data_IF_200999080481
#
_entry.id   IF_200999080481
#
_cell.length_a   1.000
_cell.length_b   1.000
_cell.length_c   1.000
_cell.angle_alpha   90.00
_cell.angle_beta   90.00
_cell.angle_gamma   90.00
#
_symmetry.space_group_name_H-M   'P 1'
#
loop_
_entity.id
_entity.type
_entity.pdbx_description
1 polymer ?
#
# COMPACT_ATOMS: atom_id res chain seq x y z
N UNK A 1 4.34 0.04 10.44
CA UNK A 1 3.86 -0.82 11.47
C UNK A 1 2.54 -1.23 10.33
N UNK A 2 2.09 -2.72 10.18
CA UNK A 2 0.91 -3.48 9.96
C UNK A 2 0.84 -4.40 10.69
N UNK A 3 -0.65 -4.33 10.93
CA UNK A 3 -1.36 -5.42 12.42
C UNK A 3 -1.61 -6.41 11.75
N UNK A 4 -0.23 -7.36 11.46
CA UNK A 4 -0.44 -8.29 10.89
C UNK A 4 -0.31 -9.50 11.86
N UNK A 5 -0.49 -10.58 11.89
CA UNK A 5 0.34 -11.70 12.78
C UNK A 5 0.52 -11.44 13.95
N UNK A 6 1.53 -12.04 14.75
CA UNK A 6 2.30 -10.61 16.23
C UNK A 6 1.88 -9.66 16.02
N UNK A 7 1.88 -8.81 15.08
CA UNK A 7 1.65 -7.54 14.95
C UNK A 7 0.22 -7.00 15.32
N UNK A 8 -0.26 -7.58 15.59
CA UNK A 8 -2.07 -7.51 15.93
C UNK A 8 -1.58 -7.26 17.29
N UNK A 9 -0.81 -7.55 18.37
CA UNK A 9 -0.97 -7.33 19.21
C UNK A 9 -0.04 -5.84 20.08
N UNK A 10 0.20 -5.48 18.98
CA UNK A 10 1.19 -4.25 19.47
C UNK A 10 0.38 -3.39 18.22
N UNK A 11 -1.19 -3.23 18.31
CA UNK A 11 -1.92 -2.01 17.08
C UNK A 11 -2.13 -1.06 18.31
N UNK A 12 -2.80 -0.91 19.36
CA UNK A 12 -2.28 0.29 20.04
C UNK A 12 -1.16 1.43 20.29
N UNK A 13 -0.42 0.55 19.67
CA UNK A 13 1.22 1.25 19.92
C UNK A 13 1.28 2.02 18.09
N UNK A 14 0.74 1.35 16.97
CA UNK A 14 0.67 2.17 15.87
C UNK A 14 0.87 3.81 16.07
N UNK A 15 1.18 4.61 15.16
CA UNK A 15 2.15 5.74 15.14
C UNK A 15 -0.01 6.31 14.42
N UNK A 16 -0.24 7.31 15.33
CA UNK A 16 -1.64 8.14 14.63
C UNK A 16 -1.44 8.86 13.30
N UNK A 17 -2.31 9.01 11.94
CA UNK A 17 -1.74 10.25 11.02
C UNK A 17 -1.14 11.12 11.14
N UNK A 18 -0.79 11.71 12.02
CA UNK A 18 -0.69 13.43 12.18
C UNK A 18 0.95 12.45 12.64
N UNK A 19 1.35 11.53 13.57
CA UNK A 19 2.43 11.13 13.84
C UNK A 19 3.63 10.86 13.11
N UNK A 20 2.57 9.86 12.02
CA UNK A 20 2.96 9.42 10.47
C UNK A 20 3.78 10.28 9.68
N UNK A 21 2.28 10.96 10.02
CA UNK A 21 2.81 12.33 8.70
C UNK A 21 3.98 12.94 8.93
N UNK A 22 4.74 13.32 10.48
CA UNK A 22 5.68 14.21 10.54
C UNK A 22 6.67 13.38 10.68
N UNK A 23 6.72 12.01 10.89
CA UNK A 23 7.88 10.95 10.71
C UNK A 23 8.36 11.19 9.20
N UNK A 24 7.10 10.46 8.24
CA UNK A 24 7.85 10.86 6.98
C UNK A 24 7.94 12.17 6.41
N UNK A 25 7.90 13.37 6.88
CA UNK A 25 8.30 14.46 6.29
C UNK A 25 9.71 14.60 7.00
N UNK A 26 9.41 13.75 8.00
CA UNK A 26 11.39 14.08 8.63
C UNK A 26 12.34 13.22 7.80
N UNK A 27 11.97 11.98 7.31
CA UNK A 27 12.78 11.35 6.41
C UNK A 27 12.63 12.06 5.13
N UNK A 28 12.32 12.47 4.89
CA UNK A 28 12.71 13.52 3.82
C UNK A 28 13.32 14.60 3.72
N UNK A 29 12.90 15.29 4.63
CA UNK A 29 14.38 16.60 4.70
C UNK A 29 15.35 15.89 5.15
N UNK A 30 15.77 14.97 6.08
CA UNK A 30 16.85 13.99 6.07
C UNK A 30 17.71 13.82 5.12
N UNK A 31 16.52 12.79 3.94
CA UNK A 31 17.33 12.59 3.03
C UNK A 31 17.85 13.73 2.12
N UNK A 32 17.04 14.07 1.86
CA UNK A 32 17.30 16.01 1.25
C UNK A 32 18.80 16.70 1.38
N UNK A 33 18.28 16.71 3.06
CA UNK A 33 19.70 17.56 3.40
C UNK A 33 20.71 16.81 3.68
N UNK A 34 20.83 15.78 3.96
CA UNK A 34 21.94 15.04 4.00
C UNK A 34 22.42 14.02 2.94
N UNK A 35 22.03 14.36 2.16
CA UNK A 35 22.50 13.48 0.82
C UNK A 35 22.15 12.06 1.22
N UNK A 36 21.03 11.42 1.73
CA UNK A 36 21.56 9.95 2.34
C UNK A 36 20.03 9.41 0.99
N UNK A 37 20.92 8.19 0.68
CA UNK A 37 19.85 7.50 0.07
C UNK A 37 18.64 6.78 1.06
N UNK A 38 17.61 7.11 0.41
CA UNK A 38 16.46 6.52 1.15
C UNK A 38 15.44 5.43 0.79
N UNK A 39 15.05 4.71 0.41
CA UNK A 39 14.26 3.67 0.21
C UNK A 39 13.70 2.69 1.87
N UNK A 40 12.10 3.16 1.11
CA UNK A 40 11.17 3.21 2.06
C UNK A 40 9.78 2.01 1.33
N UNK A 41 9.33 1.36 2.05
CA UNK A 41 8.19 0.21 1.65
C UNK A 41 6.78 1.24 2.35
N UNK A 42 6.59 2.42 2.69
CA UNK A 42 5.84 3.07 3.17
C UNK A 42 5.21 3.78 1.45
N UNK A 43 3.88 3.68 1.33
CA UNK A 43 3.87 4.16 0.17
C UNK A 43 3.46 5.65 0.19
N UNK A 44 3.44 6.13 1.59
CA UNK A 44 2.69 7.50 1.77
C UNK A 44 4.04 8.87 1.42
N UNK A 45 5.34 7.78 1.38
CA UNK A 45 6.44 8.76 1.68
C UNK A 45 6.67 9.22 -0.12
N UNK A 46 6.00 8.53 -0.66
CA UNK A 46 5.79 9.56 -2.27
C UNK A 46 5.05 10.20 -2.46
N UNK A 47 3.80 10.23 -1.64
CA UNK A 47 2.94 11.41 -1.62
C UNK A 47 3.97 12.47 -0.99
N UNK A 48 4.62 12.41 0.38
CA UNK A 48 5.14 13.40 1.05
C UNK A 48 6.10 13.65 0.17
N UNK A 49 7.09 13.24 -0.54
CA UNK A 49 8.07 13.62 -1.18
C UNK A 49 7.87 14.76 -2.26
N UNK A 50 6.67 14.13 -3.13
CA UNK A 50 5.93 15.17 -3.89
C UNK A 50 5.42 16.42 -3.37
N UNK A 51 4.72 16.76 -2.48
CA UNK A 51 4.00 17.71 -1.72
C UNK A 51 5.27 18.38 -1.21
N UNK A 52 6.24 18.33 -0.14
CA UNK A 52 7.53 18.67 0.14
C UNK A 52 8.12 19.41 -0.88
N UNK A 53 8.40 18.68 -2.21
CA UNK A 53 9.00 19.08 -3.20
C UNK A 53 8.36 19.99 -4.32
N UNK A 54 7.69 20.79 -4.30
CA UNK A 54 6.58 20.97 -4.86
C UNK A 54 6.21 20.07 -6.34
N UNK A 55 6.39 19.28 -6.60
CA UNK A 55 6.36 17.54 -7.45
C UNK A 55 7.38 17.39 -8.76
N UNK A 56 8.53 18.12 -7.23
CA UNK A 56 10.12 17.70 -8.15
C UNK A 56 10.51 16.41 -7.36
N UNK A 57 10.37 15.69 -6.46
CA UNK A 57 11.05 14.74 -5.87
C UNK A 57 9.88 13.62 -5.71
N UNK A 58 10.50 12.22 -6.05
CA UNK A 58 9.36 11.14 -5.57
C UNK A 58 10.12 10.16 -4.70
N UNK A 59 9.67 9.71 -4.27
CA UNK A 59 9.67 8.10 -3.33
C UNK A 59 9.37 6.86 -3.70
N UNK A 60 9.37 6.63 -4.53
CA UNK A 60 8.97 5.44 -5.09
C UNK A 60 9.04 4.04 -4.20
N UNK A 61 8.31 3.01 -3.85
CA UNK A 61 8.14 2.49 -2.85
C UNK A 61 9.23 1.06 -3.14
N UNK A 62 10.40 0.68 -2.48
CA UNK A 62 11.41 0.12 -2.67
C UNK A 62 12.64 0.98 -3.32
N UNK A 63 12.46 1.18 -3.93
CA UNK A 63 13.42 2.37 -4.75
C UNK A 63 14.20 3.78 -3.69
N UNK A 64 15.17 4.24 -4.33
CA UNK A 64 15.84 5.26 -3.81
C UNK A 64 15.04 6.38 -4.48
N UNK A 65 14.92 7.41 -3.69
CA UNK A 65 13.86 8.99 -3.77
C UNK A 65 15.47 9.55 -4.93
N UNK A 66 14.24 10.45 -5.68
CA UNK A 66 14.71 11.12 -7.00
C UNK A 66 13.85 11.58 -7.68
N UNK A 67 14.71 13.01 -8.42
CA UNK A 67 14.42 13.49 -9.49
C UNK A 67 14.16 13.87 -10.94
N UNK A 68 15.10 12.69 -11.08
CA UNK A 68 15.32 12.45 -12.29
C UNK A 68 14.06 12.14 -13.25
N UNK A 69 13.72 12.09 -14.54
CA UNK A 69 12.89 11.77 -15.34
C UNK A 69 12.73 10.07 -15.18
N UNK A 70 13.97 9.71 -15.31
CA UNK A 70 13.56 7.89 -15.17
C UNK A 70 13.15 8.12 -13.46
N UNK A 71 13.07 8.33 -12.81
CA UNK A 71 13.06 7.73 -11.20
C UNK A 71 11.54 8.18 -11.21
N UNK A 72 11.02 9.74 -11.93
CA UNK A 72 9.52 9.83 -12.12
C UNK A 72 8.23 8.98 -13.01
N UNK A 73 9.35 8.21 -14.02
CA UNK A 73 8.66 7.73 -14.57
C UNK A 73 8.57 6.14 -14.13
N UNK A 74 9.23 5.74 -13.29
CA UNK A 74 9.55 4.68 -12.05
C UNK A 74 8.16 4.84 -11.15
N UNK A 75 8.06 5.95 -11.05
CA UNK A 75 7.38 6.21 -9.51
C UNK A 75 5.88 5.94 -10.32
N UNK A 76 5.80 6.63 -11.60
CA UNK A 76 4.28 6.46 -12.08
C UNK A 76 4.13 4.83 -12.20
N UNK A 77 4.91 4.25 -12.66
CA UNK A 77 5.12 2.66 -13.16
C UNK A 77 4.44 2.20 -11.96
N UNK A 78 5.07 2.08 -11.21
CA UNK A 78 5.58 0.72 -9.52
C UNK A 78 3.95 1.58 -8.93
N UNK A 79 4.04 3.12 -8.73
CA UNK A 79 3.34 3.25 -7.53
C UNK A 79 3.12 3.19 -6.79
N UNK A 80 2.75 3.63 -5.40
CA UNK A 80 3.35 3.66 -3.93
C UNK A 80 3.01 2.42 -3.28
N UNK A 81 2.18 1.48 -3.64
CA UNK A 81 1.91 -0.43 -3.11
C UNK A 81 2.14 -1.15 -4.13
N UNK A 82 3.50 -1.84 -3.75
CA UNK A 82 3.99 -2.89 -5.22
C UNK A 82 3.01 -4.08 -5.16
N UNK A 83 2.02 -4.25 -4.17
CA UNK A 83 1.65 -5.77 -3.70
C UNK A 83 0.62 -6.24 -4.74
N UNK A 84 0.96 -7.38 -5.75
CA UNK A 84 0.09 -7.87 -6.38
C UNK A 84 0.28 -6.99 -7.83
N UNK A 85 1.10 -6.22 -7.60
CA UNK A 85 1.33 -5.43 -8.97
C UNK A 85 3.01 -5.56 -9.43
N UNK A 86 3.73 -5.35 -8.52
CA UNK A 86 5.22 -5.43 -9.17
C UNK A 86 5.81 -6.84 -8.32
N UNK A 87 5.17 -7.55 -7.12
CA UNK A 87 6.00 -8.28 -6.37
C UNK A 87 4.84 -9.16 -5.82
N UNK A 88 4.99 -10.56 -5.47
CA UNK A 88 3.83 -10.87 -4.66
C UNK A 88 4.90 -11.71 -3.54
N UNK A 89 4.17 -12.32 -2.65
CA UNK A 89 5.18 -13.45 -1.70
C UNK A 89 4.36 -14.94 -2.24
N UNK A 90 5.52 -15.97 -1.38
CA UNK A 90 5.21 -17.11 -1.91
C UNK A 90 5.64 -17.95 -0.16
N UNK A 91 4.71 -18.18 0.16
CA UNK A 91 4.59 -19.15 1.67
C UNK A 91 5.26 -20.19 1.56
N UNK A 92 5.75 -20.94 2.84
CA UNK A 92 6.47 -21.93 3.19
C UNK A 92 5.72 -23.11 2.07
N UNK A 93 4.49 -23.00 2.37
CA UNK A 93 3.33 -24.35 1.71
C UNK A 93 2.80 -24.35 0.53
N UNK A 94 3.91 -22.79 -0.31
CA UNK A 94 3.56 -23.06 -1.83
C UNK A 94 2.20 -21.72 -2.00
N UNK A 95 2.02 -21.34 -1.10
CA UNK A 95 0.73 -20.18 -0.96
C UNK A 95 1.12 -19.20 -1.76
N UNK A 96 0.78 -18.44 -2.62
CA UNK A 96 0.77 -17.17 -3.34
C UNK A 96 0.31 -16.14 -2.42
N UNK A 97 0.86 -15.22 -2.05
CA UNK A 97 0.18 -13.84 -1.33
C UNK A 97 0.47 -12.57 -2.03
N UNK A 98 0.05 -11.54 -2.39
CA UNK A 98 -0.27 -10.21 -2.55
C UNK A 98 0.83 -9.47 -1.85
N UNK A 99 1.18 -9.69 -0.81
CA UNK A 99 2.82 -9.54 0.36
C UNK A 99 2.81 -10.18 1.32
N UNK A 100 3.59 -10.27 1.91
CA UNK A 100 4.31 -10.92 3.19
C UNK A 100 3.63 -10.02 4.68
N UNK A 101 2.97 -8.89 4.22
CA UNK A 101 2.15 -8.86 5.45
C UNK A 101 0.49 -8.84 4.94
N UNK A 102 -0.05 -9.41 3.39
CA UNK A 102 -1.23 -9.65 3.49
C UNK A 102 -1.55 -10.64 3.34
N UNK A 103 -1.94 -11.61 4.07
CA UNK A 103 -2.16 -12.79 4.15
C UNK A 103 -3.53 -13.65 3.45
N UNK A 104 -3.42 -13.70 2.20
CA UNK A 104 -4.52 -13.65 1.67
C UNK A 104 -3.96 -14.50 0.37
N UNK A 105 -4.44 -16.12 0.42
CA UNK A 105 -3.95 -16.73 -0.39
C UNK A 105 -4.20 -16.02 -1.66
N UNK A 106 -3.84 -16.24 -3.01
CA UNK A 106 -4.57 -16.27 -4.04
C UNK A 106 -4.45 -17.72 -4.94
N UNK A 107 -3.32 -18.56 -4.71
CA UNK A 107 -3.47 -20.18 -5.07
C UNK A 107 -1.80 -20.13 -4.69
N UNK A 108 -2.26 -21.58 -4.98
CA UNK A 108 -0.74 -22.29 -4.94
C UNK A 108 0.25 -23.19 -6.01
N UNK A 109 1.47 -22.36 -5.78
CA UNK A 109 2.40 -22.47 -7.04
C UNK A 109 2.58 -23.74 -6.90
N UNK A 110 2.25 -24.93 -6.02
CA UNK A 110 2.44 -26.79 -6.72
C UNK A 110 1.58 -27.36 -7.20
N UNK A 111 0.30 -26.28 -7.57
CA UNK A 111 -1.28 -26.85 -7.90
C UNK A 111 -1.22 -25.81 -9.13
N UNK A 112 -1.20 -24.29 -9.48
CA UNK A 112 -1.05 -23.73 -10.36
C UNK A 112 0.43 -22.80 -10.69
N UNK A 113 -0.02 -22.46 -12.41
CA UNK A 113 0.90 -22.06 -12.70
C UNK A 113 1.11 -20.32 -11.91
N UNK A 114 2.24 -19.98 -11.97
CA UNK A 114 2.65 -18.18 -11.41
C UNK A 114 2.02 -17.95 -12.58
N UNK A 115 1.77 -17.62 -13.79
CA UNK A 115 1.53 -17.27 -14.82
C UNK A 115 0.09 -16.59 -14.89
N UNK A 116 -0.79 -17.93 -14.66
CA UNK A 116 -2.22 -18.04 -14.54
C UNK A 116 -2.26 -17.18 -13.23
N UNK A 117 -1.88 -17.52 -12.26
CA UNK A 117 -2.41 -16.93 -10.62
C UNK A 117 -2.33 -15.02 -11.15
N UNK A 118 -0.81 -14.96 -11.60
CA UNK A 118 -0.49 -13.40 -11.72
C UNK A 118 -1.11 -12.50 -12.56
N UNK A 119 -1.54 -13.03 -13.90
CA UNK A 119 -2.26 -12.68 -14.63
C UNK A 119 -3.88 -12.77 -14.67
N UNK A 120 -4.98 -13.80 -13.69
CA UNK A 120 -5.74 -14.08 -14.17
C UNK A 120 -6.29 -13.99 -12.59
N UNK A 121 -5.71 -13.63 -11.27
CA UNK A 121 -6.39 -13.69 -9.98
C UNK A 121 -6.70 -12.48 -10.01
N UNK A 122 -8.69 -12.68 -9.81
CA UNK A 122 -9.22 -11.41 -9.41
C UNK A 122 -8.75 -10.53 -7.95
N UNK A 123 -7.87 -11.43 -7.29
CA UNK A 123 -7.23 -10.20 -6.05
C UNK A 123 -5.94 -9.47 -6.70
N UNK A 124 -5.51 -10.01 -7.64
CA UNK A 124 -4.07 -9.15 -8.13
C UNK A 124 -5.02 -8.20 -9.34
N UNK A 125 -5.64 -8.42 -9.64
CA UNK A 125 -6.54 -7.50 -10.90
C UNK A 125 -7.12 -6.09 -10.12
N UNK A 126 -7.48 -6.78 -9.02
CA UNK A 126 -8.00 -5.63 -8.59
C UNK A 126 -7.00 -4.98 -7.71
N UNK A 127 -6.32 -5.18 -6.77
CA UNK A 127 -5.54 -4.24 -6.46
C UNK A 127 -4.32 -3.33 -7.57
N UNK A 128 -4.92 -4.17 -8.75
CA UNK A 128 -4.15 -3.05 -9.84
C UNK A 128 -4.67 -1.81 -10.56
N UNK A 129 -5.74 -2.09 -10.40
CA UNK A 129 -6.92 -0.92 -10.77
C UNK A 129 -7.43 -0.12 -9.51
N UNK A 130 -6.72 1.08 -9.38
CA UNK A 130 -6.20 2.18 -8.47
C UNK A 130 -7.80 2.78 -8.43
N UNK A 131 -8.38 3.02 -9.59
CA UNK A 131 -9.73 3.95 -10.00
C UNK A 131 -10.93 3.06 -9.32
N UNK A 132 -10.89 1.66 -8.94
CA UNK A 132 -11.58 0.40 -8.10
C UNK A 132 -11.22 0.98 -6.30
N UNK A 133 -10.48 1.52 -5.99
CA UNK A 133 -9.83 1.95 -4.35
C UNK A 133 -11.06 2.83 -3.49
N UNK A 134 -11.78 2.36 -2.49
CA UNK A 134 -12.49 3.46 -2.17
C UNK A 134 -12.04 4.91 -1.31
N UNK A 135 -12.93 5.63 -0.98
CA UNK A 135 -12.25 6.53 -0.68
C UNK A 135 -11.53 7.21 0.65
N UNK A 136 -10.58 7.65 0.96
CA UNK A 136 -10.24 9.03 0.01
C UNK A 136 -8.91 8.48 -0.69
N UNK A 137 -8.62 6.94 -0.62
CA UNK A 137 -8.11 6.76 -1.49
C UNK A 137 -8.06 6.84 -3.38
N UNK A 138 -9.21 5.91 -3.18
CA UNK A 138 -9.60 6.28 -5.05
C UNK A 138 -9.84 7.81 -5.37
N UNK A 139 -10.57 8.51 -4.82
CA UNK A 139 -10.13 10.05 -5.27
C UNK A 139 -9.01 11.12 -4.90
N UNK A 140 -8.31 10.28 -4.76
CA UNK A 140 -6.52 10.94 -4.05
C UNK A 140 -6.26 11.44 -5.24
N UNK A 141 -5.63 12.96 -5.55
CA UNK A 141 -4.73 12.90 -6.24
C UNK A 141 -3.49 12.39 -6.94
N UNK A 142 -2.86 11.60 -5.80
CA UNK A 142 -1.83 10.80 -5.46
C UNK A 142 -1.95 9.88 -5.51
N UNK A 143 -3.18 9.17 -5.90
CA UNK A 143 -3.35 7.70 -5.79
C UNK A 143 -2.39 6.66 -7.04
N UNK A 144 -1.67 7.13 -7.95
CA UNK A 144 -1.52 6.51 -8.65
C UNK A 144 0.08 6.68 -8.28
N UNK A 145 1.23 7.13 -7.83
CA UNK A 145 2.16 6.97 -7.06
C UNK A 145 2.10 6.65 -5.64
N UNK A 146 0.93 6.93 -4.52
CA UNK A 146 0.86 6.29 -3.27
C UNK A 146 -0.01 5.36 -2.96
N UNK A 147 -1.07 5.67 -3.50
CA UNK A 147 -2.33 4.22 -3.16
C UNK A 147 -2.60 3.97 -2.32
N UNK A 148 -1.76 4.57 -0.94
CA UNK A 148 -1.95 3.67 0.56
C UNK A 148 -1.36 2.51 0.26
N UNK A 149 -0.82 2.41 1.72
CA UNK A 149 -0.46 0.78 1.82
C UNK A 149 -1.47 -0.27 2.02
N UNK A 150 -1.57 -1.19 1.04
CA UNK A 150 -2.59 -2.29 0.15
C UNK A 150 -3.26 -3.45 1.84
N UNK A 151 -1.46 -3.61 2.87
CA UNK A 151 -1.93 -4.54 3.66
C UNK A 151 -2.01 -3.79 4.94
N UNK A 152 -2.09 -2.34 4.74
CA UNK A 152 -2.18 -1.62 6.02
C UNK A 152 -3.91 -1.51 5.84
N UNK A 153 -4.20 -1.31 4.80
CA UNK A 153 -6.26 -1.02 4.37
C UNK A 153 -6.59 -2.47 4.45
N UNK A 154 -5.85 -3.39 4.33
CA UNK A 154 -6.78 -4.80 4.31
C UNK A 154 -6.38 -5.44 6.13
N UNK A 155 -5.62 -5.34 6.68
CA UNK A 155 -5.42 -5.54 8.19
C UNK A 155 -6.50 -4.75 9.38
N UNK A 156 -6.94 -3.43 8.58
CA UNK A 156 -7.80 -2.67 9.89
C UNK A 156 -8.76 -2.61 8.76
N UNK A 157 -9.34 -2.80 7.78
CA UNK A 157 -10.78 -2.81 7.13
C UNK A 157 -11.01 -3.79 6.70
N UNK A 158 -10.45 -5.19 6.85
CA UNK A 158 -10.87 -6.38 6.01
C UNK A 158 -10.83 -5.96 4.26
N UNK A 159 -10.56 -4.81 3.84
CA UNK A 159 -10.92 -4.76 2.46
C UNK A 159 -9.49 -4.40 1.82
N UNK A 160 -9.19 -4.91 0.36
CA UNK A 160 -8.08 -4.56 -0.27
C UNK A 160 -7.72 -3.54 -0.76
N UNK A 161 -8.96 -2.99 -1.53
CA UNK A 161 -8.99 -2.09 -2.27
C UNK A 161 -9.84 -0.73 -1.09
N UNK A 162 -10.19 -0.63 0.47
CA UNK A 162 -10.27 0.00 0.99
C UNK A 162 -9.29 1.21 1.74
N UNK A 163 -9.68 2.36 1.88
CA UNK A 163 -8.44 3.14 1.96
C UNK A 163 -7.30 2.87 3.21
N UNK A 164 -5.98 3.16 3.51
CA UNK A 164 -5.17 3.55 3.98
C UNK A 164 -5.56 4.56 5.41
N UNK A 165 -5.65 3.77 6.49
CA UNK A 165 -5.95 4.46 7.54
C UNK A 165 -4.63 5.51 8.60
N UNK A 166 -3.49 4.95 8.01
CA UNK A 166 -2.41 5.59 8.50
C UNK A 166 -2.33 7.38 7.85
N UNK A 167 -3.05 7.26 6.87
CA UNK A 167 -2.69 8.29 5.80
C UNK A 167 -4.04 9.67 6.51
N UNK A 168 -3.33 11.05 6.50
CA UNK A 168 -3.50 12.58 7.01
C UNK A 168 -4.73 12.09 6.45
N UNK A 169 -5.33 12.00 5.14
CA UNK A 169 -5.83 12.66 4.17
C UNK A 169 -7.36 11.73 4.82
N UNK A 170 -7.12 10.43 5.13
CA UNK A 170 -8.24 9.72 5.43
C UNK A 170 -8.73 10.55 6.62
N UNK A 171 -7.78 10.48 7.64
CA UNK A 171 -8.42 11.47 9.17
C UNK A 171 -9.04 12.72 8.58
N UNK A 172 -8.90 13.39 7.76
CA UNK A 172 -9.70 14.46 7.40
C UNK A 172 -11.14 13.90 6.63
N UNK A 173 -10.83 12.64 6.18
CA UNK A 173 -12.29 12.58 5.85
C UNK A 173 -13.06 11.76 6.56
N UNK A 174 -12.79 11.24 7.38
CA UNK A 174 -13.43 10.58 8.99
C UNK A 174 -14.22 11.79 9.58
N UNK A 175 -13.52 13.01 9.72
CA UNK A 175 -14.20 13.62 10.23
C UNK A 175 -15.45 14.43 9.83
N UNK A 176 -16.00 13.75 8.25
CA UNK A 176 -16.70 14.05 7.75
C UNK A 176 -17.80 13.28 7.44
N UNK A 177 -17.85 12.05 7.62
CA UNK A 177 -18.65 10.51 7.61
C UNK A 177 -18.61 9.77 8.81
N UNK A 178 -19.46 9.65 9.66
CA UNK A 178 -19.39 8.61 10.49
C UNK A 178 -19.93 7.07 9.38
N UNK A 179 -19.84 6.61 8.36
CA UNK A 179 -19.76 5.96 7.63
C UNK A 179 -18.74 4.94 7.84
N UNK A 180 -19.77 3.43 8.50
CA UNK A 180 -18.80 1.80 8.09
C UNK A 180 -18.62 1.76 6.65
N UNK A 181 -17.26 1.45 6.18
CA UNK A 181 -16.93 1.04 4.85
C UNK A 181 -17.47 -0.52 5.11
N UNK A 182 -18.49 -0.61 3.83
CA UNK A 182 -18.42 -1.93 3.43
C UNK A 182 -17.85 -2.02 2.26
N UNK A 183 -17.04 -3.30 2.63
CA UNK A 183 -16.37 -4.30 1.46
C UNK A 183 -16.98 -4.61 0.71
N UNK A 184 -17.57 -4.87 -0.16
CA UNK A 184 -17.92 -6.05 -1.13
C UNK A 184 -16.79 -7.18 -0.61
N UNK A 185 -17.50 -8.17 0.13
CA UNK A 185 -16.95 -8.86 0.67
C UNK A 185 -16.47 -10.12 -0.78
N UNK A 186 -14.85 -10.08 -0.72
CA UNK A 186 -14.53 -11.17 -2.36
C UNK A 186 -14.88 -12.24 -1.34
N UNK A 187 -16.31 -13.03 -1.65
CA UNK A 187 -16.52 -14.90 -1.22
C UNK A 187 -15.21 -15.77 -1.79
N UNK A 188 -14.72 -15.41 -0.72
CA UNK A 188 -13.50 -16.15 -0.87
C UNK A 188 -14.12 -17.52 -0.42
N UNK A 189 -14.55 -18.79 -1.13
CA UNK A 189 -14.74 -19.94 -0.77
C UNK A 189 -15.02 -20.04 0.73
N UNK A 190 -15.71 -20.24 1.45
CA UNK A 190 -15.90 -21.28 2.91
C UNK A 190 -15.50 -22.28 2.85
N UNK A 191 -14.57 -22.97 2.12
CA UNK A 191 -13.86 -23.99 2.19
C UNK A 191 -12.25 -23.71 2.49
N UNK A 192 -11.98 -23.91 3.89
CA UNK A 192 -10.94 -24.04 4.14
C UNK A 192 -10.68 -23.73 5.57
N UNK A 193 -11.78 -24.28 6.43
CA UNK A 193 -11.04 -24.59 8.28
C UNK A 193 -10.62 -25.52 8.29
#
# INVERSE_FOLDING_TARGET
FIPTGRGSDIVNWDLTCDEREEALKTIYKLATSRKLEVVSTAPQLARVALQESRGCTVAPTHFAMGSDPGTLALAEFIGGCGAGRIYAAIEPNGDLTPCVFMPIKVGNLRQESFEDLWSKSPIFLKLRDRNAFQEPCGKCQYRFVCGGCRARAYAYTGCITGPDPGCINFKLSTCLESKILKCDAIKLGEEQR
#
